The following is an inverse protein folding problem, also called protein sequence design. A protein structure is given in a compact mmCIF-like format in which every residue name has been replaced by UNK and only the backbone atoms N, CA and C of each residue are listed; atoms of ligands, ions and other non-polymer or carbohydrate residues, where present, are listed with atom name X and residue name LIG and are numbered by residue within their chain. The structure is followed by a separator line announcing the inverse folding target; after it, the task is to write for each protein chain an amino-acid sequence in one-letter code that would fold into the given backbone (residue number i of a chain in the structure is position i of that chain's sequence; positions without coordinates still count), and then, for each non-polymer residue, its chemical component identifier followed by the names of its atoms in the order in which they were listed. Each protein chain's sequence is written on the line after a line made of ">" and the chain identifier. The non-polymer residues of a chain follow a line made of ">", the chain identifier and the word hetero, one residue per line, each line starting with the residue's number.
data_IF_327628597503
#
_entry.id   IF_327628597503
#
_cell.length_a   1.000
_cell.length_b   1.000
_cell.length_c   1.000
_cell.angle_alpha   90.00
_cell.angle_beta   90.00
_cell.angle_gamma   90.00
#
_symmetry.space_group_name_H-M   'P 1'
#
loop_
_entity.id
_entity.type
_entity.pdbx_description
1 polymer ?
#
# COMPACT_ATOMS: atom_id res chain seq x y z
N UNK A 1 -14.19 13.88 5.63
CA UNK A 1 -13.57 13.27 4.03
C UNK A 1 -12.33 12.67 4.37
N UNK A 2 -12.55 11.12 3.74
CA UNK A 2 -11.53 10.38 4.03
C UNK A 2 -10.57 10.70 2.54
N UNK A 3 -9.18 10.80 3.08
CA UNK A 3 -8.01 11.47 2.76
C UNK A 3 -7.69 9.71 1.98
N UNK A 4 -7.23 10.02 0.78
CA UNK A 4 -7.08 9.20 -0.38
C UNK A 4 -5.68 9.18 -0.57
N UNK A 5 -5.50 7.83 -1.02
CA UNK A 5 -3.64 7.67 -1.12
C UNK A 5 -2.89 8.51 -2.56
N UNK A 6 -4.27 8.78 -3.05
CA UNK A 6 -4.06 9.30 -4.74
C UNK A 6 -3.73 11.43 -3.88
N UNK A 7 -4.27 11.45 -2.62
CA UNK A 7 -4.36 13.08 -2.11
C UNK A 7 -2.91 13.30 -1.42
N UNK A 8 -2.44 12.16 -0.71
CA UNK A 8 -1.26 11.95 -0.18
C UNK A 8 -0.17 11.65 -1.48
N UNK A 9 -0.12 11.71 -2.52
CA UNK A 9 0.81 11.56 -3.51
C UNK A 9 0.52 13.03 -4.17
N UNK A 10 0.36 14.01 -4.23
CA UNK A 10 -0.60 15.14 -5.10
C UNK A 10 0.43 15.62 -4.00
N UNK A 11 0.01 16.30 -2.34
CA UNK A 11 0.46 17.12 -1.67
C UNK A 11 2.39 16.71 -1.30
N UNK A 12 2.71 15.28 -1.43
CA UNK A 12 3.86 15.39 -1.28
C UNK A 12 4.76 15.33 -2.76
N UNK A 13 3.95 15.56 -4.03
CA UNK A 13 4.78 15.61 -5.48
C UNK A 13 5.26 14.48 -5.46
N UNK A 14 4.66 13.23 -5.36
CA UNK A 14 5.12 11.88 -5.25
C UNK A 14 4.25 11.10 -6.10
N UNK A 15 4.81 9.31 -6.63
CA UNK A 15 3.60 8.99 -7.78
C UNK A 15 3.14 7.80 -6.12
N UNK A 16 1.80 7.88 -6.36
CA UNK A 16 1.17 6.46 -5.96
C UNK A 16 1.33 5.51 -5.45
N UNK A 17 2.59 5.08 -6.23
CA UNK A 17 3.52 4.01 -6.03
C UNK A 17 4.36 4.58 -4.79
N UNK A 18 4.87 5.51 -4.88
CA UNK A 18 5.87 6.01 -3.84
C UNK A 18 5.04 5.72 -2.35
N UNK A 19 3.64 6.34 -2.72
CA UNK A 19 3.15 6.54 -1.62
C UNK A 19 3.06 5.32 -1.05
N UNK A 20 2.73 4.33 -1.61
CA UNK A 20 2.51 2.54 -1.10
C UNK A 20 3.86 2.27 -0.62
N UNK A 21 4.38 2.08 -1.38
CA UNK A 21 6.24 1.22 -0.94
C UNK A 21 6.23 2.29 0.15
N UNK A 22 6.22 4.04 0.52
CA UNK A 22 6.24 4.48 1.65
C UNK A 22 5.79 3.61 3.20
N UNK A 23 4.07 3.69 3.12
CA UNK A 23 3.21 3.02 3.87
C UNK A 23 3.66 1.41 4.18
N UNK A 24 4.45 0.83 2.87
CA UNK A 24 4.54 -0.91 3.44
C UNK A 24 6.57 -0.53 3.63
N UNK A 25 7.14 0.44 4.03
CA UNK A 25 8.12 0.50 4.47
C UNK A 25 9.05 -0.64 3.59
N UNK A 26 8.85 0.21 2.49
CA UNK A 26 10.02 -0.72 1.05
C UNK A 26 11.23 -0.04 1.23
N UNK A 27 12.45 -0.81 1.53
CA UNK A 27 13.70 0.17 1.49
C UNK A 27 14.39 0.73 -0.08
N UNK A 28 13.72 0.91 -1.01
CA UNK A 28 13.98 1.38 -2.10
C UNK A 28 13.46 2.70 -1.70
N UNK A 29 13.01 3.34 -0.83
CA UNK A 29 12.14 4.76 -0.45
C UNK A 29 13.40 5.52 0.49
N UNK A 30 14.33 6.50 0.15
CA UNK A 30 14.79 6.84 1.61
C UNK A 30 14.02 7.40 2.81
N UNK A 31 15.07 6.71 3.94
CA UNK A 31 14.02 7.22 5.18
C UNK A 31 13.27 8.24 5.60
N UNK A 32 13.97 9.44 4.92
CA UNK A 32 13.65 10.58 5.01
C UNK A 32 12.06 11.44 4.26
N UNK A 33 12.29 10.42 3.30
CA UNK A 33 10.92 10.91 2.37
C UNK A 33 10.30 9.68 3.25
N UNK A 34 10.22 9.03 3.71
CA UNK A 34 8.63 7.82 4.35
C UNK A 34 8.71 7.93 5.64
N UNK A 35 9.58 8.93 6.39
CA UNK A 35 9.20 9.72 7.44
C UNK A 35 8.08 10.76 7.27
N UNK A 36 8.41 11.65 5.83
CA UNK A 36 7.60 12.81 5.71
C UNK A 36 6.22 11.97 5.37
N UNK A 37 6.09 11.14 4.58
CA UNK A 37 4.94 10.32 3.99
C UNK A 37 4.29 10.01 5.58
N UNK A 38 4.76 9.56 6.26
CA UNK A 38 4.04 9.10 7.35
C UNK A 38 3.95 10.09 8.62
N UNK A 39 4.33 10.98 8.62
CA UNK A 39 3.86 12.10 9.35
C UNK A 39 2.61 12.72 8.80
N UNK A 40 2.38 12.67 7.25
CA UNK A 40 1.69 13.40 6.42
C UNK A 40 0.60 12.60 6.27
N UNK A 41 0.51 11.42 6.45
CA UNK A 41 -0.68 10.61 6.28
C UNK A 41 -1.05 10.34 7.63
N UNK A 42 -0.49 10.74 9.01
CA UNK A 42 -1.02 10.91 10.20
C UNK A 42 -1.57 11.77 10.84
N UNK A 43 -0.90 13.01 10.66
CA UNK A 43 -1.98 14.89 10.36
C UNK A 43 -3.50 14.58 9.22
N UNK A 44 -3.03 13.64 8.30
CA UNK A 44 -4.41 13.67 7.54
C UNK A 44 -5.27 12.80 7.95
N UNK A 45 -5.22 11.98 9.20
CA UNK A 45 -5.85 10.99 9.73
C UNK A 45 -6.18 9.88 8.76
N UNK A 46 -4.97 9.46 7.97
CA UNK A 46 -5.44 8.17 6.75
C UNK A 46 -5.44 7.03 7.40
N UNK A 47 -6.31 6.51 6.97
CA UNK A 47 -6.85 5.41 7.45
C UNK A 47 -6.47 4.45 6.08
N UNK A 48 -5.41 3.50 6.00
CA UNK A 48 -5.16 2.40 5.17
C UNK A 48 -7.15 1.59 4.99
N UNK A 49 -7.19 1.85 4.10
CA UNK A 49 -8.48 1.11 3.36
C UNK A 49 -8.43 -0.12 3.39
N UNK A 50 -7.88 -1.12 4.24
CA UNK A 50 -8.32 -2.64 3.65
C UNK A 50 -8.68 -3.17 2.65
N UNK A 51 -9.81 -2.71 2.10
CA UNK A 51 -10.43 -2.97 0.83
C UNK A 51 -9.48 -3.34 -0.14
N UNK A 52 -8.55 -2.82 -0.18
CA UNK A 52 -7.51 -3.44 -1.52
C UNK A 52 -6.92 -4.69 -1.53
N UNK A 53 -6.37 -5.55 -0.13
CA UNK A 53 -6.08 -6.46 0.01
C UNK A 53 -6.52 -8.04 -0.47
N UNK A 54 -8.41 -7.44 -0.63
CA UNK A 54 -8.81 -8.90 -1.09
C UNK A 54 -8.51 -9.60 -2.45
N UNK A 55 -8.71 -8.42 -3.25
CA UNK A 55 -8.31 -9.06 -4.71
C UNK A 55 -6.97 -9.44 -5.04
N UNK A 56 -5.96 -9.39 -4.51
CA UNK A 56 -4.91 -9.79 -5.24
C UNK A 56 -4.31 -11.09 -4.35
N UNK A 57 -4.96 -11.59 -3.27
CA UNK A 57 -4.97 -13.45 -2.93
C UNK A 57 -5.78 -14.05 -3.62
N UNK A 58 -6.54 -13.76 -4.60
CA UNK A 58 -7.26 -15.07 -5.30
C UNK A 58 -6.25 -16.00 -6.56
N UNK A 59 -5.43 -16.44 -6.36
CA UNK A 59 -4.36 -17.19 -7.29
C UNK A 59 -3.34 -17.89 -6.58
N UNK A 60 -3.33 -18.33 -5.17
CA UNK A 60 -2.85 -19.68 -4.81
C UNK A 60 -3.46 -21.21 -5.18
N UNK A 61 -2.74 -21.95 -6.08
CA UNK A 61 -2.50 -23.32 -6.21
C UNK A 61 -4.20 -23.92 -5.95
N UNK A 62 -4.69 -24.25 -6.69
CA UNK A 62 -5.01 -25.73 -6.13
C UNK A 62 -4.80 -26.77 -7.45
N UNK A 63 -3.98 -27.62 -7.01
CA UNK A 63 -3.09 -28.42 -8.08
C UNK A 63 -2.97 -29.64 -7.55
N UNK A 64 -3.97 -29.98 -6.17
CA UNK A 64 -3.62 -31.46 -5.34
C UNK A 64 -4.97 -31.90 -5.20
N UNK A 65 -5.57 -32.74 -6.32
CA UNK A 65 -6.77 -33.52 -6.63
C UNK A 65 -6.73 -34.15 -8.01
N UNK A 66 -5.71 -34.82 -8.03
CA UNK A 66 -5.49 -35.82 -9.12
C UNK A 66 -4.25 -36.47 -8.87
N UNK A 67 -4.04 -37.33 -8.24
CA UNK A 67 -3.47 -38.59 -7.90
C UNK A 67 -4.48 -39.69 -7.05
N UNK A 68 -5.30 -40.21 -6.95
CA UNK A 68 -5.75 -41.66 -6.43
C UNK A 68 -6.23 -42.32 -7.73
N UNK A 69 -5.57 -43.13 -7.78
CA UNK A 69 -6.12 -44.76 -8.42
C UNK A 69 -6.75 -45.45 -7.68
#
# INVERSE_FOLDING_TARGET
>A
MTVTIKELAEYLKVSIGTVSRALNDDPKIAASTRLKIKELARKLEYVPSNLGKGLQAKRAFYWDILLVI
#
